data_IF_385106377776
#
_entry.id   IF_385106377776
#
_cell.length_a   1.000
_cell.length_b   1.000
_cell.length_c   1.000
_cell.angle_alpha   90.00
_cell.angle_beta   90.00
_cell.angle_gamma   90.00
#
_symmetry.space_group_name_H-M   'P 1'
#
loop_
_entity.id
_entity.type
_entity.pdbx_description
1 polymer ?
#
# COMPACT_ATOMS: atom_id res chain seq x y z
N UNK A 1 7.75 11.71 -23.14
CA UNK A 1 6.85 11.33 -22.67
C UNK A 1 6.47 10.04 -21.76
N UNK A 2 6.99 8.81 -22.62
CA UNK A 2 7.14 7.54 -22.56
C UNK A 2 8.15 7.56 -21.07
N UNK A 3 9.50 8.38 -21.32
CA UNK A 3 10.10 7.39 -19.89
C UNK A 3 10.06 8.25 -18.36
N UNK A 4 9.06 9.69 -18.97
CA UNK A 4 8.21 10.08 -17.45
C UNK A 4 7.35 9.03 -16.84
N UNK A 5 6.45 8.72 -17.53
CA UNK A 5 5.28 7.65 -17.17
C UNK A 5 5.71 6.33 -17.00
N UNK A 6 6.80 5.89 -17.17
CA UNK A 6 7.12 4.81 -16.73
C UNK A 6 8.02 4.73 -15.60
N UNK A 7 8.86 5.85 -15.58
CA UNK A 7 9.71 6.28 -14.18
C UNK A 7 8.40 6.87 -13.19
N UNK A 8 7.27 7.48 -13.26
CA UNK A 8 6.52 7.67 -12.21
C UNK A 8 5.13 6.94 -11.92
N UNK A 9 4.77 5.40 -13.01
CA UNK A 9 4.45 4.39 -12.47
C UNK A 9 5.41 3.74 -11.57
N UNK A 10 6.43 3.48 -11.63
CA UNK A 10 7.66 2.65 -11.02
C UNK A 10 7.73 3.15 -9.81
N UNK A 11 8.30 4.26 -9.05
CA UNK A 11 8.21 5.01 -8.05
C UNK A 11 7.12 4.90 -7.26
N UNK A 12 5.92 5.30 -7.94
CA UNK A 12 4.63 4.75 -7.00
C UNK A 12 4.64 3.38 -6.25
N UNK A 13 5.08 2.45 -7.25
CA UNK A 13 4.67 0.81 -6.58
C UNK A 13 5.84 1.15 -5.89
N UNK A 14 7.03 1.46 -6.18
CA UNK A 14 8.09 0.78 -4.92
C UNK A 14 7.94 1.61 -3.65
N UNK A 15 7.29 2.97 -3.86
CA UNK A 15 6.51 3.94 -2.32
C UNK A 15 5.30 3.03 -1.99
N UNK A 16 4.59 2.20 -2.24
CA UNK A 16 3.53 1.35 -2.14
C UNK A 16 3.66 0.35 -1.17
N UNK A 17 4.95 -0.03 -1.87
CA UNK A 17 5.66 -1.32 -1.52
C UNK A 17 6.66 -1.53 -0.10
N UNK A 18 7.29 -0.53 -0.31
CA UNK A 18 8.30 -0.25 1.07
C UNK A 18 7.78 0.38 2.39
N UNK A 19 6.42 1.42 1.96
CA UNK A 19 5.45 1.57 2.91
C UNK A 19 5.51 0.28 4.45
N UNK A 20 5.07 -0.92 3.59
CA UNK A 20 4.45 -2.36 5.17
C UNK A 20 5.69 -2.21 5.45
N UNK A 21 7.06 -2.51 4.70
CA UNK A 21 8.14 -2.97 4.72
C UNK A 21 9.18 -1.67 6.02
N UNK A 22 8.71 -0.96 5.82
CA UNK A 22 9.29 0.70 7.06
C UNK A 22 8.34 0.12 8.25
N UNK A 23 6.56 0.12 7.90
CA UNK A 23 6.40 -0.24 9.09
C UNK A 23 6.67 -1.17 10.03
N UNK A 24 7.08 -2.47 9.24
CA UNK A 24 7.70 -3.69 9.72
C UNK A 24 8.59 -3.73 10.79
N UNK A 25 9.52 -2.91 10.07
CA UNK A 25 10.82 -2.77 11.07
C UNK A 25 10.53 -1.79 12.34
N UNK A 26 9.41 -0.90 12.06
CA UNK A 26 9.16 0.24 13.49
C UNK A 26 8.20 -0.58 14.22
N UNK A 27 7.39 -1.46 14.01
CA UNK A 27 6.95 -2.53 15.10
C UNK A 27 7.68 -3.39 15.54
N UNK A 28 8.89 -3.82 15.01
CA UNK A 28 10.04 -4.34 15.61
C UNK A 28 9.53 -5.86 15.99
N UNK A 29 9.82 -5.91 17.66
CA UNK A 29 9.28 -7.78 17.99
C UNK A 29 7.80 -7.50 18.75
N UNK A 30 6.47 -6.35 18.68
CA UNK A 30 5.75 -6.49 19.16
C UNK A 30 4.87 -6.89 17.87
N UNK A 31 5.35 -7.03 16.52
CA UNK A 31 4.97 -7.69 15.31
C UNK A 31 4.75 -9.37 15.59
N UNK A 32 3.48 -9.84 15.54
CA UNK A 32 2.90 -11.15 15.74
C UNK A 32 3.05 -11.53 14.02
N UNK A 33 4.70 -12.31 14.19
CA UNK A 33 5.26 -13.15 13.28
C UNK A 33 4.21 -14.33 12.98
N UNK A 34 3.71 -15.19 11.41
CA UNK A 34 3.00 -16.01 11.21
C UNK A 34 4.22 -17.12 10.99
N UNK A 35 3.55 -18.86 10.53
CA UNK A 35 3.94 -19.74 10.19
C UNK A 35 5.11 -19.69 9.73
N UNK A 36 5.20 -18.74 8.58
CA UNK A 36 6.38 -18.58 7.70
C UNK A 36 6.91 -16.82 8.17
N UNK A 37 8.08 -17.32 8.25
CA UNK A 37 8.78 -15.81 8.92
C UNK A 37 10.47 -16.18 8.32
N UNK A 38 11.37 -14.72 8.12
CA UNK A 38 12.31 -15.08 7.99
C UNK A 38 13.37 -15.02 9.31
N UNK A 39 12.93 -15.30 10.15
CA UNK A 39 13.57 -15.15 11.25
C UNK A 39 14.22 -13.81 11.79
N UNK A 40 15.71 -14.03 12.52
CA UNK A 40 15.88 -12.73 12.44
C UNK A 40 16.96 -11.78 11.61
N UNK A 41 16.73 -12.47 10.57
CA UNK A 41 17.27 -11.89 9.02
C UNK A 41 16.23 -10.61 8.63
N UNK A 42 15.33 -10.39 9.50
CA UNK A 42 13.94 -9.75 8.15
C UNK A 42 14.99 -8.25 8.72
N UNK A 43 15.43 -7.68 9.71
CA UNK A 43 15.83 -6.43 10.03
C UNK A 43 16.98 -6.20 8.77
N UNK A 44 18.06 -6.56 8.62
CA UNK A 44 19.14 -6.52 7.53
C UNK A 44 18.98 -6.26 6.01
N UNK A 45 17.28 -6.96 5.83
CA UNK A 45 16.97 -7.51 4.52
C UNK A 45 15.93 -6.60 4.19
N UNK A 46 14.88 -6.10 5.12
CA UNK A 46 14.23 -4.54 4.80
C UNK A 46 14.91 -3.75 5.01
N UNK A 47 16.08 -3.14 5.63
CA UNK A 47 16.88 -2.49 5.54
C UNK A 47 17.48 -2.27 4.28
N UNK A 48 18.19 -3.08 3.86
CA UNK A 48 18.85 -3.28 2.45
C UNK A 48 17.64 -3.22 0.99
N UNK A 49 16.44 -3.49 1.56
CA UNK A 49 15.29 -2.90 0.91
C UNK A 49 15.10 -1.75 0.59
N UNK A 50 14.74 -1.31 2.09
CA UNK A 50 14.87 0.45 1.70
C UNK A 50 15.57 0.93 1.00
N UNK A 51 17.21 0.65 1.24
CA UNK A 51 18.16 1.58 1.00
C UNK A 51 18.56 1.27 -0.75
N UNK A 52 17.94 0.30 -1.37
CA UNK A 52 17.84 0.16 -2.75
C UNK A 52 16.55 0.73 -3.22
N UNK A 53 15.60 0.84 -2.55
CA UNK A 53 14.06 1.55 -3.33
C UNK A 53 14.75 3.10 -2.81
N UNK A 54 15.47 3.56 -2.15
CA UNK A 54 16.23 4.95 -1.82
C UNK A 54 17.25 5.31 -2.77
N UNK A 55 17.75 4.44 -3.83
CA UNK A 55 18.56 4.20 -4.30
C UNK A 55 17.66 4.47 -5.91
N UNK A 56 16.90 3.88 -6.30
CA UNK A 56 16.02 3.25 -7.62
C UNK A 56 15.11 4.70 -7.84
N UNK A 57 14.84 5.67 -6.66
CA UNK A 57 14.06 6.64 -6.19
C UNK A 57 14.85 7.59 -7.23
N UNK A 58 16.18 7.64 -6.16
CA UNK A 58 16.96 8.93 -6.47
C UNK A 58 17.36 8.44 -8.14
N UNK A 59 17.91 7.53 -8.88
CA UNK A 59 17.98 7.17 -9.74
C UNK A 59 16.98 7.53 -11.27
N UNK A 60 15.82 7.40 -10.78
CA UNK A 60 14.89 7.74 -11.74
C UNK A 60 14.16 8.93 -11.63
N UNK A 61 14.37 9.66 -10.30
CA UNK A 61 13.81 11.19 -10.56
C UNK A 61 15.02 12.17 -10.87
N UNK A 62 16.64 11.84 -10.33
CA UNK A 62 17.95 12.50 -10.99
C UNK A 62 17.90 13.20 -12.08
N UNK A 63 18.21 14.01 -12.38
CA UNK A 63 19.01 14.75 -13.90
C UNK A 63 19.42 13.67 -14.75
N UNK A 64 18.91 13.52 -15.90
CA UNK A 64 19.06 12.17 -16.66
C UNK A 64 20.35 13.18 -17.90
N UNK A 65 20.68 14.27 -17.99
CA UNK A 65 20.81 15.25 -18.77
C UNK A 65 21.84 16.41 -17.90
N UNK A 66 22.76 16.89 -18.23
CA UNK A 66 23.57 17.97 -17.75
C UNK A 66 22.52 18.97 -17.79
N UNK A 67 21.53 19.56 -18.66
CA UNK A 67 20.55 20.70 -18.85
C UNK A 67 19.90 20.14 -18.16
N UNK A 68 19.06 19.17 -17.66
CA UNK A 68 18.46 18.95 -16.53
C UNK A 68 18.23 18.95 -15.09
N UNK A 69 19.48 19.23 -15.37
CA UNK A 69 19.88 19.57 -13.54
C UNK A 69 19.51 21.46 -13.25
N UNK A 70 18.38 21.59 -12.38
CA UNK A 70 18.33 23.05 -12.00
C UNK A 70 19.26 23.62 -11.64
N UNK A 71 20.83 23.10 -11.11
CA UNK A 71 21.76 23.87 -10.96
C UNK A 71 22.63 24.27 -11.21
N UNK A 72 22.30 23.85 -12.66
CA UNK A 72 23.55 23.91 -13.98
C UNK A 72 22.70 24.79 -14.62
N UNK A 73 23.95 26.05 -14.73
CA UNK A 73 23.59 27.52 -16.06
C UNK A 73 23.37 27.11 -16.93
N UNK A 74 23.35 26.15 -17.83
CA UNK A 74 23.10 25.43 -18.98
C UNK A 74 21.23 24.82 -18.72
N UNK A 75 20.57 25.11 -17.95
CA UNK A 75 19.48 24.52 -17.55
C UNK A 75 18.43 25.52 -18.54
N UNK A 76 18.05 24.11 -19.25
CA UNK A 76 16.70 23.91 -20.19
C UNK A 76 15.44 23.10 -19.48
N UNK A 77 13.83 23.98 -19.56
CA UNK A 77 12.76 23.03 -18.59
C UNK A 77 12.51 22.02 -19.29
N UNK A 78 13.13 22.12 -20.76
CA UNK A 78 12.51 20.96 -21.56
C UNK A 78 12.99 19.68 -21.44
N UNK A 79 14.53 19.82 -20.36
CA UNK A 79 15.56 18.84 -20.44
C UNK A 79 15.53 18.24 -18.93
N UNK A 80 14.30 18.95 -18.21
CA UNK A 80 14.13 18.72 -16.42
C UNK A 80 13.10 17.29 -16.69
N UNK A 81 13.78 16.77 -15.63
CA UNK A 81 13.34 14.91 -15.45
C UNK A 81 11.68 15.38 -14.61
N UNK A 82 10.53 15.27 -15.54
CA UNK A 82 9.16 15.13 -14.32
C UNK A 82 8.87 14.50 -12.99
N UNK A 83 9.66 13.66 -13.55
CA UNK A 83 9.55 12.27 -12.85
C UNK A 83 8.89 12.65 -10.88
N UNK A 84 9.74 13.39 -10.47
CA UNK A 84 9.76 13.92 -9.11
C UNK A 84 8.54 14.79 -8.71
N UNK A 85 7.41 14.98 -9.50
CA UNK A 85 6.67 15.29 -9.36
C UNK A 85 5.14 14.53 -8.92
N UNK A 86 5.36 12.99 -8.93
CA UNK A 86 5.04 12.27 -8.23
C UNK A 86 4.67 12.09 -6.47
N UNK A 87 5.89 12.72 -6.38
CA UNK A 87 6.76 12.82 -4.59
C UNK A 87 5.99 13.88 -4.14
N UNK A 88 5.43 15.22 -5.19
CA UNK A 88 4.81 16.24 -4.42
C UNK A 88 3.38 16.12 -4.93
N UNK A 89 2.41 15.26 -5.51
CA UNK A 89 1.29 15.36 -5.97
C UNK A 89 1.21 14.10 -4.51
N UNK A 90 1.91 12.99 -4.39
CA UNK A 90 1.50 11.98 -3.09
C UNK A 90 1.76 12.63 -1.76
N UNK A 91 2.88 13.42 -1.68
CA UNK A 91 2.64 14.82 -0.68
C UNK A 91 1.50 15.36 -0.10
N UNK A 92 0.79 16.06 -1.13
CA UNK A 92 -0.39 16.95 -1.28
C UNK A 92 -1.36 16.03 -0.64
N UNK A 93 -1.56 14.66 -1.87
CA UNK A 93 -2.93 14.18 -1.11
C UNK A 93 -2.28 13.18 0.13
N UNK A 94 -1.45 13.05 0.29
CA UNK A 94 -1.31 12.81 2.15
C UNK A 94 -1.44 13.87 3.23
N UNK A 95 -1.22 14.99 2.87
CA UNK A 95 -0.98 16.13 3.78
C UNK A 95 -2.73 16.49 3.78
N UNK A 96 -3.55 16.19 2.88
CA UNK A 96 -5.16 16.34 2.57
C UNK A 96 -5.30 15.42 3.38
N UNK A 97 -5.04 13.93 3.61
CA UNK A 97 -5.64 12.89 4.04
C UNK A 97 -5.59 13.21 5.20
N UNK A 98 -4.44 13.71 6.13
CA UNK A 98 -4.24 13.70 7.14
C UNK A 98 -4.76 14.83 8.28
N UNK A 99 -4.96 16.06 6.88
CA UNK A 99 -5.47 17.43 7.62
C UNK A 99 -7.88 17.19 7.51
N UNK A 100 -7.86 16.09 7.01
CA UNK A 100 -9.28 15.61 7.09
C UNK A 100 -9.97 15.07 6.35
N UNK A 101 -9.71 14.22 5.21
CA UNK A 101 -10.39 13.26 4.40
C UNK A 101 -10.29 12.01 5.40
N UNK A 102 -9.49 11.63 6.25
CA UNK A 102 -9.18 10.37 7.01
C UNK A 102 -10.63 10.32 7.83
N UNK A 103 -11.50 11.38 8.25
CA UNK A 103 -12.42 11.83 9.10
C UNK A 103 -13.87 11.82 8.62
N UNK A 104 -13.66 11.84 7.49
CA UNK A 104 -15.02 11.90 6.61
C UNK A 104 -14.71 10.45 5.84
N UNK A 105 -13.67 9.81 5.75
CA UNK A 105 -13.93 8.30 4.87
C UNK A 105 -15.23 7.43 6.06
N UNK A 106 -16.19 6.48 5.05
CA UNK A 106 -16.76 5.86 5.87
C UNK A 106 -16.36 4.28 5.67
N UNK A 107 -15.06 4.20 4.70
CA UNK A 107 -14.94 2.53 5.05
C UNK A 107 -15.28 1.85 3.47
N UNK A 108 -14.96 1.02 3.34
CA UNK A 108 -15.39 0.11 2.09
C UNK A 108 -16.94 -0.28 2.74
N UNK A 109 -18.09 0.20 1.45
CA UNK A 109 -19.26 -1.50 1.99
C UNK A 109 -18.70 -2.75 2.21
N UNK A 110 -19.11 -3.30 2.81
CA UNK A 110 -18.60 -4.94 2.71
C UNK A 110 -20.71 -5.20 2.36
N UNK A 111 -20.33 -6.49 1.84
CA UNK A 111 -21.57 -7.04 1.02
C UNK A 111 -21.34 -8.24 1.36
N UNK A 112 -20.62 -8.58 2.08
CA UNK A 112 -21.00 -9.93 3.21
C UNK A 112 -20.72 -9.74 4.01
N UNK A 113 -21.52 -10.31 5.25
CA UNK A 113 -20.94 -10.63 6.56
C UNK A 113 -20.06 -11.73 6.77
N UNK A 114 -19.02 -11.47 8.03
CA UNK A 114 -17.62 -12.46 8.38
C UNK A 114 -18.05 -12.15 9.31
N UNK A 115 -18.13 -13.18 10.21
CA UNK A 115 -18.06 -13.12 12.04
C UNK A 115 -16.51 -12.47 12.24
N UNK A 116 -16.39 -12.36 13.90
CA UNK A 116 -15.29 -12.07 14.29
C UNK A 116 -14.00 -12.50 14.03
N UNK A 117 -13.89 -13.58 13.72
CA UNK A 117 -12.94 -14.10 13.01
C UNK A 117 -12.45 -13.92 11.40
N UNK A 118 -13.34 -13.67 10.73
CA UNK A 118 -13.23 -13.63 9.76
C UNK A 118 -13.40 -14.58 8.35
N UNK A 119 -14.77 -15.52 8.81
CA UNK A 119 -15.37 -16.32 8.37
C UNK A 119 -16.18 -16.04 7.55
N UNK A 120 -17.27 -16.45 6.42
CA UNK A 120 -17.76 -16.37 5.39
C UNK A 120 -19.28 -16.47 6.20
N UNK A 121 -20.27 -16.01 7.02
CA UNK A 121 -21.47 -16.13 7.54
C UNK A 121 -22.14 -16.71 6.36
N UNK A 122 -22.74 -17.71 6.10
CA UNK A 122 -23.72 -18.09 5.41
C UNK A 122 -24.64 -17.59 5.65
N UNK A 123 -25.96 -17.28 5.23
CA UNK A 123 -26.83 -16.99 5.67
C UNK A 123 -27.45 -18.73 5.99
N UNK A 124 -27.82 -18.56 7.48
CA UNK A 124 -28.57 -19.67 8.06
C UNK A 124 -29.84 -20.02 7.28
N UNK A 125 -29.79 -21.02 6.05
CA UNK A 125 -31.42 -21.31 5.67
C UNK A 125 -32.06 -21.94 7.04
N UNK A 126 -33.11 -21.49 6.59
CA UNK A 126 -34.31 -20.94 7.61
C UNK A 126 -35.00 -22.49 7.64
N UNK A 127 -34.64 -23.46 8.75
CA UNK A 127 -35.04 -25.25 8.81
C UNK A 127 -36.12 -25.15 8.27
N UNK A 128 -36.66 -25.25 7.60
CA UNK A 128 -38.19 -25.95 7.12
C UNK A 128 -38.46 -26.67 8.07
N UNK A 129 -39.26 -26.07 8.87
CA UNK A 129 -40.10 -26.59 9.97
C UNK A 129 -40.60 -27.74 9.46
N UNK A 130 -39.56 -29.61 9.84
CA UNK A 130 -39.92 -30.23 9.34
C UNK A 130 -41.77 -30.74 9.90
N UNK A 131 -42.17 -31.23 9.13
CA UNK A 131 -43.53 -31.60 9.01
C UNK A 131 -43.85 -32.40 10.69
N UNK A 132 -44.37 -31.79 11.50
CA UNK A 132 -44.75 -32.05 12.64
C UNK A 132 -45.46 -33.15 12.80
N UNK A 133 -45.05 -34.49 12.63
CA UNK A 133 -45.73 -35.53 12.65
C UNK A 133 -46.15 -35.64 13.97
N UNK A 134 -47.58 -35.27 14.13
CA UNK A 134 -48.91 -35.58 15.45
C UNK A 134 -49.09 -36.98 15.83
N UNK A 135 -48.07 -37.23 16.88
CA UNK A 135 -48.22 -38.39 17.42
C UNK A 135 -49.38 -38.58 18.09
N UNK A 136 -51.03 -39.14 17.46
CA UNK A 136 -51.78 -40.03 18.36
C UNK A 136 -51.40 -41.50 17.67
N UNK A 137 -51.10 -42.67 18.61
CA UNK A 137 -52.36 -42.68 19.81
C UNK A 137 -53.38 -43.39 19.76
N UNK A 138 -52.94 -44.62 20.24
CA UNK A 138 -53.70 -46.04 19.87
C UNK A 138 -53.55 -46.85 19.03
#
# INVERSE_FOLDING_TARGET
AYFAITAICTVGLYLAYIIPVYLRLRQGHRFQVGEWNLGRHYKWINIGAIAFVVLVVYSLDGPTTATGAPWNSGFTVTSFNYSPLVLIVGLIVGIWWWLGAKNRYKGPVRTIDMDEEGHLIEPTEPTAAGPTIAGGGE
#
